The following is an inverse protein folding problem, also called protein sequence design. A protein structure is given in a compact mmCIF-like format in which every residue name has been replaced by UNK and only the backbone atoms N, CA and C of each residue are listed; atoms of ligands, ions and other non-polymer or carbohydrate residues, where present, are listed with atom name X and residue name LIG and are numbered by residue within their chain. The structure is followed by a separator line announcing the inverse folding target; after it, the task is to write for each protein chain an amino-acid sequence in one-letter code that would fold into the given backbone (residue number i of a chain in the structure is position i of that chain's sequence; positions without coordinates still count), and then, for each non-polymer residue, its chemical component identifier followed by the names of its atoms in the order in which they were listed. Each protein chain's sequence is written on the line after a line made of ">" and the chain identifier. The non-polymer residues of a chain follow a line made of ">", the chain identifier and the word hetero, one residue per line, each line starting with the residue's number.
data_IF_253692460361
#
_entry.id   IF_253692460361
#
_cell.length_a   1.000
_cell.length_b   1.000
_cell.length_c   1.000
_cell.angle_alpha   90.00
_cell.angle_beta   90.00
_cell.angle_gamma   90.00
#
_symmetry.space_group_name_H-M   'P 1'
#
loop_
_entity.id
_entity.type
_entity.pdbx_description
1 polymer ?
#
# COMPACT_ATOMS: atom_id res chain seq x y z
N UNK A 1 -11.56 -16.67 -3.00
CA UNK A 1 -11.28 -15.24 -2.67
C UNK A 1 -9.83 -14.99 -3.26
N UNK A 2 -9.79 -13.83 -3.24
CA UNK A 2 -8.58 -12.89 -4.64
C UNK A 2 -7.96 -11.99 -3.74
N UNK A 3 -6.71 -11.89 -4.48
CA UNK A 3 -5.81 -11.17 -4.10
C UNK A 3 -4.90 -9.91 -4.36
N UNK A 4 -4.68 -8.62 -4.27
CA UNK A 4 -4.46 -7.50 -4.73
C UNK A 4 -2.87 -7.60 -4.23
N UNK A 5 -2.30 -7.40 -5.54
CA UNK A 5 -1.24 -6.51 -5.62
C UNK A 5 -0.82 -5.17 -5.95
N UNK A 6 -0.07 -4.79 -4.53
CA UNK A 6 0.44 -3.03 -5.64
C UNK A 6 1.47 -3.05 -5.35
N UNK A 7 2.22 -1.93 -6.01
CA UNK A 7 3.69 -1.78 -6.47
C UNK A 7 3.30 0.29 -6.12
N UNK A 8 3.87 0.62 -5.53
CA UNK A 8 4.13 2.51 -6.11
C UNK A 8 6.09 2.02 -6.34
N UNK A 9 6.66 2.17 -7.46
CA UNK A 9 7.96 2.79 -7.59
C UNK A 9 8.20 3.79 -8.15
N UNK A 10 9.05 4.48 -7.41
CA UNK A 10 9.75 5.78 -7.70
C UNK A 10 11.38 5.47 -7.53
N UNK A 11 11.47 7.02 -7.88
CA UNK A 11 12.99 7.32 -7.09
C UNK A 11 13.29 7.48 -5.77
N UNK A 12 14.52 7.22 -5.11
CA UNK A 12 15.64 6.90 -3.65
C UNK A 12 14.31 7.68 -2.78
N UNK A 13 13.09 6.71 -1.83
CA UNK A 13 12.76 6.99 -0.66
C UNK A 13 14.07 6.82 0.37
N UNK A 14 14.43 7.77 1.03
CA UNK A 14 15.09 8.33 2.17
C UNK A 14 14.78 6.52 3.49
N UNK A 15 15.91 6.41 3.60
CA UNK A 15 15.28 4.83 4.59
C UNK A 15 14.77 5.13 5.32
N UNK A 16 15.05 6.46 6.55
CA UNK A 16 13.80 6.36 7.94
C UNK A 16 12.78 6.76 7.47
N UNK A 17 12.18 7.21 6.28
CA UNK A 17 10.64 7.26 5.83
C UNK A 17 9.99 6.02 5.33
N UNK A 18 10.85 5.04 5.49
CA UNK A 18 10.74 3.36 4.55
C UNK A 18 9.88 2.91 5.39
N UNK A 19 9.72 2.52 6.55
CA UNK A 19 9.03 1.72 7.24
C UNK A 19 7.28 2.70 7.89
N UNK A 20 7.78 3.52 8.22
CA UNK A 20 6.70 4.14 8.13
C UNK A 20 5.66 4.29 7.06
N UNK A 21 6.10 4.55 6.14
CA UNK A 21 5.44 4.43 4.52
C UNK A 21 5.01 3.15 4.18
N UNK A 22 5.16 1.75 4.36
CA UNK A 22 5.05 0.64 4.13
C UNK A 22 3.70 0.26 5.01
N UNK A 23 3.71 0.84 6.89
CA UNK A 23 3.02 1.02 7.47
C UNK A 23 1.57 2.02 7.27
N UNK A 24 1.74 2.75 7.01
CA UNK A 24 0.45 3.51 6.23
C UNK A 24 0.13 3.60 4.79
N UNK A 25 0.84 2.85 4.00
CA UNK A 25 0.25 1.99 2.94
C UNK A 25 -1.00 1.01 3.35
N UNK A 26 -0.12 0.35 3.96
CA UNK A 26 -0.84 -1.05 4.75
C UNK A 26 -2.31 -0.37 5.52
N UNK A 27 -2.13 0.43 6.54
CA UNK A 27 -3.68 0.72 7.34
C UNK A 27 -4.40 1.47 6.50
N UNK A 28 -3.74 2.23 5.25
CA UNK A 28 -4.65 2.92 4.54
C UNK A 28 -5.52 2.50 3.54
N UNK A 29 -5.09 1.05 3.09
CA UNK A 29 -5.64 0.42 1.92
C UNK A 29 -6.86 -0.77 2.75
N UNK A 30 -6.49 -0.90 4.16
CA UNK A 30 -7.14 -1.87 4.58
C UNK A 30 -8.57 -1.24 5.53
N UNK A 31 -8.31 0.34 5.90
CA UNK A 31 -9.08 0.72 6.07
C UNK A 31 -10.43 1.32 5.37
N UNK A 32 -9.60 1.74 3.93
CA UNK A 32 -10.70 1.88 3.23
C UNK A 32 -11.25 0.86 2.46
N UNK A 33 -10.54 -0.97 2.28
CA UNK A 33 -11.78 -2.08 1.96
C UNK A 33 -12.80 -2.23 3.55
N UNK A 34 -12.21 -2.12 4.64
CA UNK A 34 -13.25 -2.27 5.70
C UNK A 34 -14.64 -1.07 5.34
N UNK A 35 -13.93 -0.02 5.19
CA UNK A 35 -14.50 1.21 4.96
C UNK A 35 -16.29 1.04 3.90
N UNK A 36 -15.42 0.14 3.00
CA UNK A 36 -16.31 -0.12 1.92
C UNK A 36 -17.30 -1.66 1.81
N UNK A 37 -17.10 -2.13 2.96
CA UNK A 37 -17.69 -3.50 3.95
C UNK A 37 -16.93 -4.64 3.30
N UNK A 38 -15.90 -4.48 3.11
CA UNK A 38 -14.58 -5.54 2.28
C UNK A 38 -14.12 -6.09 3.39
N UNK A 39 -14.19 -7.23 3.48
CA UNK A 39 -13.17 -8.26 4.22
C UNK A 39 -11.58 -8.59 3.62
N UNK A 40 -11.18 -8.59 4.29
CA UNK A 40 -9.86 -9.91 4.08
C UNK A 40 -8.97 -10.27 4.76
N UNK A 41 -8.19 -11.50 4.75
CA UNK A 41 -7.37 -13.05 5.71
C UNK A 41 -6.27 -11.91 6.38
N UNK A 42 -5.60 -11.29 5.33
CA UNK A 42 -3.93 -11.01 5.93
C UNK A 42 -3.76 -9.57 4.86
N UNK A 43 -2.87 -8.87 5.56
CA UNK A 43 -2.12 -8.00 4.84
C UNK A 43 -0.71 -8.11 4.67
N UNK A 44 0.12 -7.23 4.31
CA UNK A 44 1.61 -7.11 4.38
C UNK A 44 2.06 -5.95 3.46
N UNK A 45 2.86 -4.88 4.35
CA UNK A 45 3.55 -4.27 3.41
C UNK A 45 5.12 -4.27 3.31
N UNK A 46 5.74 -3.92 2.05
CA UNK A 46 7.19 -3.77 1.91
C UNK A 46 7.71 -2.35 1.81
N UNK A 47 8.67 -2.30 1.79
CA UNK A 47 9.20 -1.19 1.16
C UNK A 47 10.78 -1.65 0.90
N UNK A 48 11.52 -0.63 -0.34
CA UNK A 48 12.84 -0.88 -0.58
C UNK A 48 13.23 0.66 -0.91
N UNK A 49 14.52 0.88 -1.21
CA UNK A 49 14.81 2.82 -1.78
C UNK A 49 13.79 2.90 -2.58
N UNK A 50 13.44 2.32 -3.76
CA UNK A 50 12.68 2.39 -4.87
C UNK A 50 11.20 2.09 -5.23
N UNK A 51 10.92 1.52 -3.75
CA UNK A 51 9.18 0.82 -3.93
C UNK A 51 8.52 0.61 -2.57
N UNK A 52 7.28 1.10 -2.80
CA UNK A 52 6.40 0.47 -1.66
C UNK A 52 5.35 -0.57 -2.52
N UNK A 53 5.42 -1.68 -1.61
CA UNK A 53 4.49 -2.70 -1.96
C UNK A 53 3.34 -3.27 -1.18
N UNK A 54 2.18 -3.59 -1.51
CA UNK A 54 1.31 -3.87 -0.63
C UNK A 54 0.73 -5.29 -1.53
N UNK A 55 0.85 -6.59 -0.52
CA UNK A 55 -0.12 -8.02 -0.68
C UNK A 55 -1.35 -7.67 0.45
N UNK A 56 -2.26 -7.98 -0.05
CA UNK A 56 -3.59 -7.80 0.70
C UNK A 56 -4.14 -9.42 0.07
N UNK A 57 -4.67 -10.16 1.08
CA UNK A 57 -4.86 -11.62 0.65
C UNK A 57 -6.25 -11.86 0.66
N UNK A 58 -7.17 -13.18 0.39
CA UNK A 58 -8.80 -13.47 0.90
C UNK A 58 -9.27 -12.37 0.93
N UNK A 59 -9.67 -11.63 -0.07
CA UNK A 59 -10.59 -10.28 -0.39
C UNK A 59 -11.68 -10.94 -1.34
N UNK A 60 -12.92 -10.64 -0.87
CA UNK A 60 -14.22 -11.16 -1.81
C UNK A 60 -14.14 -10.92 -3.23
N UNK A 61 -14.97 -11.21 -4.28
CA UNK A 61 -15.09 -11.13 -5.61
C UNK A 61 -15.46 -9.73 -5.73
N UNK A 62 -16.60 -9.10 -4.16
CA UNK A 62 -17.68 -8.19 -4.87
C UNK A 62 -18.48 -7.66 -3.40
N UNK A 63 -18.18 -6.79 -3.22
CA UNK A 63 -19.17 -6.08 -1.96
C UNK A 63 -20.63 -7.37 -1.65
N UNK A 64 -20.45 -7.38 -0.42
CA UNK A 64 -22.18 -7.73 0.07
C UNK A 64 -22.93 -6.46 -0.02
N UNK A 65 -24.24 -7.46 -0.64
CA UNK A 65 -25.46 -5.98 -1.34
C UNK A 65 -25.92 -5.54 0.31
N UNK A 66 -25.93 -4.07 0.12
CA UNK A 66 -26.72 -3.64 1.59
C UNK A 66 -27.74 -3.67 1.49
N UNK A 67 -28.57 -4.13 2.69
CA UNK A 67 -29.99 -3.91 2.97
C UNK A 67 -30.26 -2.69 4.37
N UNK A 68 -30.66 -1.57 4.12
CA UNK A 68 -31.23 -1.03 5.15
C UNK A 68 -32.90 -0.93 4.76
N UNK A 69 -33.06 -0.74 6.41
CA UNK A 69 -34.40 -0.91 6.89
C UNK A 69 -35.00 0.42 7.03
N UNK A 70 -35.25 1.84 6.74
CA UNK A 70 -35.86 2.75 6.80
C UNK A 70 -37.12 3.15 7.63
N UNK A 71 -37.45 3.07 8.70
CA UNK A 71 -38.22 3.68 9.27
C UNK A 71 -39.03 4.57 9.05
N UNK A 72 -40.41 4.45 8.74
CA UNK A 72 -41.02 5.95 7.70
C UNK A 72 -42.05 6.55 9.09
N UNK A 73 -42.90 7.13 8.48
CA UNK A 73 -44.04 7.86 9.18
C UNK A 73 -45.28 6.77 9.90
N UNK A 74 -45.80 7.16 10.29
CA UNK A 74 -47.03 6.03 10.98
C UNK A 74 -48.12 6.34 9.36
N UNK A 75 -48.53 4.81 9.34
CA UNK A 75 -49.57 4.89 8.65
C UNK A 75 -51.03 5.75 8.64
N UNK A 76 -51.67 6.99 7.82
CA UNK A 76 -52.23 8.03 7.63
C UNK A 76 -51.58 9.08 8.26
N UNK A 77 -50.34 9.25 8.25
CA UNK A 77 -49.78 11.06 8.43
C UNK A 77 -49.74 11.47 7.64
N UNK A 78 -49.52 13.27 7.69
CA UNK A 78 -49.63 14.10 6.09
C UNK A 78 -48.69 14.05 5.30
N UNK A 79 -49.89 14.72 4.16
CA UNK A 79 -48.66 13.86 3.27
C UNK A 79 -47.57 14.65 2.45
N UNK A 80 -47.12 16.04 3.74
CA UNK A 80 -46.19 16.54 3.74
C UNK A 80 -44.76 15.47 4.72
N UNK A 81 -45.12 14.83 5.19
CA UNK A 81 -44.54 13.86 5.80
C UNK A 81 -44.08 12.80 5.10
N UNK A 82 -45.27 11.87 4.43
CA UNK A 82 -44.92 11.25 3.18
C UNK A 82 -43.95 11.73 2.30
N UNK A 83 -43.98 12.96 1.67
CA UNK A 83 -42.97 13.23 0.75
C UNK A 83 -42.37 13.42 1.11
N UNK A 84 -41.64 13.72 2.87
CA UNK A 84 -40.74 13.39 3.19
C UNK A 84 -39.65 12.28 3.36
N UNK A 85 -40.46 11.70 3.61
CA UNK A 85 -40.07 10.00 4.12
C UNK A 85 -39.13 9.43 2.33
N UNK A 86 -40.74 9.58 1.29
CA UNK A 86 -40.11 8.95 0.30
C UNK A 86 -39.07 9.47 -0.48
N UNK A 87 -38.40 10.99 -0.60
CA UNK A 87 -37.66 11.52 -1.51
C UNK A 87 -36.53 11.74 -0.32
N UNK A 88 -36.58 11.24 0.72
CA UNK A 88 -35.09 10.25 1.79
C UNK A 88 -35.09 8.96 1.59
N UNK A 89 -35.65 8.33 0.95
CA UNK A 89 -35.36 6.91 0.97
C UNK A 89 -35.43 6.65 0.14
N UNK A 90 -35.50 7.27 -1.33
CA UNK A 90 -35.49 7.30 -2.89
C UNK A 90 -36.52 6.52 -3.21
N UNK A 91 -37.90 6.35 -2.99
CA UNK A 91 -38.93 5.72 -3.25
C UNK A 91 -39.62 6.73 -4.36
N UNK A 92 -40.45 6.09 -5.45
CA UNK A 92 -41.10 6.98 -6.43
C UNK A 92 -42.28 6.90 -5.91
N UNK A 93 -43.19 5.73 -5.01
CA UNK A 93 -44.31 6.11 -4.52
C UNK A 93 -44.81 5.02 -3.26
N UNK A 94 -45.77 5.56 -2.64
CA UNK A 94 -45.67 4.78 -1.01
C UNK A 94 -45.95 3.35 -1.41
N UNK A 95 -46.44 2.68 -2.36
CA UNK A 95 -46.43 1.60 -2.76
C UNK A 95 -45.12 0.98 -2.42
N UNK A 96 -43.94 1.26 -2.87
CA UNK A 96 -42.72 0.52 -2.61
C UNK A 96 -42.65 0.42 -1.48
N UNK A 97 -43.32 0.65 -0.13
CA UNK A 97 -42.81 0.87 1.01
C UNK A 97 -43.82 -0.28 1.49
N UNK A 98 -43.31 -1.04 2.83
CA UNK A 98 -43.75 -2.05 3.09
C UNK A 98 -44.77 -1.08 4.32
N UNK A 99 -45.72 -1.59 5.18
CA UNK A 99 -45.88 -1.77 6.63
C UNK A 99 -45.85 -2.58 7.44
N UNK A 100 -45.09 -1.82 8.19
CA UNK A 100 -44.95 -3.34 9.47
C UNK A 100 -45.51 -2.24 11.03
N UNK A 101 -45.68 -3.54 12.14
CA UNK A 101 -46.20 -2.95 13.51
C UNK A 101 -45.18 -2.94 14.39
N UNK A 102 -45.47 -1.69 15.07
CA UNK A 102 -44.41 -1.90 16.39
C UNK A 102 -45.28 -2.68 17.70
N UNK A 103 -44.14 -2.55 18.39
CA UNK A 103 -44.57 -3.69 19.44
C UNK A 103 -45.78 -2.93 20.03
N UNK A 104 -46.46 -1.89 20.13
CA UNK A 104 -47.84 -1.64 20.48
C UNK A 104 -49.07 -1.28 19.65
N UNK A 105 -49.00 -2.38 18.35
CA UNK A 105 -49.68 -2.53 17.47
C UNK A 105 -49.46 -1.21 16.14
N UNK A 106 -48.90 -0.39 16.33
CA UNK A 106 -49.05 0.99 15.26
C UNK A 106 -48.54 0.82 14.31
N UNK A 107 -49.34 1.10 13.06
CA UNK A 107 -48.38 0.81 11.83
C UNK A 107 -48.26 1.91 11.44
N UNK A 108 -46.93 1.57 10.86
CA UNK A 108 -45.71 2.65 10.47
C UNK A 108 -45.35 1.88 8.50
N UNK A 109 -44.74 3.04 7.83
CA UNK A 109 -44.71 2.83 6.60
C UNK A 109 -43.01 2.59 6.74
N UNK A 110 -42.37 1.58 5.95
CA UNK A 110 -40.66 0.92 6.14
C UNK A 110 -40.22 1.08 4.86
N UNK A 111 -39.25 1.57 4.33
CA UNK A 111 -38.60 1.66 3.23
C UNK A 111 -37.56 0.62 3.21
N UNK A 112 -37.39 -0.90 2.55
CA UNK A 112 -36.56 -1.07 2.16
C UNK A 112 -35.32 -0.99 1.42
N UNK A 113 -34.08 -0.17 1.50
CA UNK A 113 -33.48 0.25 0.68
C UNK A 113 -32.70 -0.58 -0.10
N UNK A 114 -32.26 -1.67 -0.86
CA UNK A 114 -31.39 -2.17 -1.12
C UNK A 114 -30.56 -1.86 -2.44
N UNK A 115 -29.05 -2.01 -2.02
CA UNK A 115 -27.71 -1.47 -2.65
C UNK A 115 -27.01 -2.88 -3.25
N UNK A 116 -27.16 -3.20 -4.76
CA UNK A 116 -26.24 -3.80 -5.01
C UNK A 116 -24.79 -3.71 -5.00
N UNK A 117 -23.74 -4.59 -4.44
CA UNK A 117 -22.82 -4.61 -4.22
C UNK A 117 -21.98 -4.08 -5.56
N UNK A 118 -20.61 -3.68 -5.29
CA UNK A 118 -20.18 -2.96 -6.21
C UNK A 118 -18.63 -4.31 -6.28
N UNK A 119 -18.22 -4.58 -7.94
CA UNK A 119 -17.00 -5.50 -7.92
C UNK A 119 -16.02 -5.10 -7.46
N UNK A 120 -15.32 -5.74 -6.71
CA UNK A 120 -14.03 -4.93 -5.72
C UNK A 120 -13.11 -4.56 -6.45
N UNK A 121 -12.67 -5.19 -7.81
CA UNK A 121 -11.68 -4.43 -8.87
C UNK A 121 -11.92 -3.03 -9.01
N UNK A 122 -13.79 -2.50 -9.22
CA UNK A 122 -13.74 -1.45 -9.12
C UNK A 122 -14.35 -0.40 -8.08
N UNK A 123 -14.21 -1.22 -7.01
CA UNK A 123 -13.59 -0.64 -5.72
C UNK A 123 -12.18 -0.14 -5.47
N UNK A 124 -11.25 -0.98 -5.87
CA UNK A 124 -9.58 -0.60 -5.58
C UNK A 124 -9.27 -0.07 -6.89
N UNK A 125 -9.83 0.46 -8.02
CA UNK A 125 -9.99 1.44 -8.96
C UNK A 125 -10.63 3.11 -8.17
N UNK A 126 -11.38 2.75 -7.45
CA UNK A 126 -11.59 4.10 -6.59
C UNK A 126 -10.91 4.42 -5.70
N UNK A 127 -10.43 3.19 -4.81
CA UNK A 127 -9.50 4.07 -3.37
C UNK A 127 -8.09 4.16 -3.62
N UNK A 128 -7.47 3.33 -4.57
CA UNK A 128 -6.28 3.43 -4.55
C UNK A 128 -5.50 4.35 -5.06
N UNK A 129 -6.37 5.51 -6.51
CA UNK A 129 -6.00 6.98 -6.73
C UNK A 129 -5.62 7.84 -5.81
N UNK A 130 -6.99 7.55 -4.36
CA UNK A 130 -7.00 8.67 -3.43
C UNK A 130 -6.37 8.76 -2.57
N UNK A 131 -5.57 7.57 -1.97
CA UNK A 131 -4.82 6.85 -1.38
C UNK A 131 -3.73 7.43 -1.81
N UNK A 132 -3.15 7.07 -2.73
CA UNK A 132 -1.84 7.73 -3.33
C UNK A 132 -1.62 9.60 -3.62
N UNK A 133 -2.87 9.98 -4.17
CA UNK A 133 -3.15 11.17 -3.73
C UNK A 133 -2.89 11.96 -2.67
N UNK A 134 -3.53 11.06 -1.61
CA UNK A 134 -3.48 11.61 0.26
C UNK A 134 -2.04 10.79 0.99
N UNK A 135 -1.08 10.85 0.40
CA UNK A 135 -0.32 10.05 0.71
C UNK A 135 0.07 10.93 1.77
N UNK A 136 0.42 10.42 3.46
CA UNK A 136 1.13 11.02 4.29
C UNK A 136 2.44 10.93 4.39
N UNK A 137 3.25 11.46 3.17
CA UNK A 137 4.65 11.67 3.43
C UNK A 137 4.92 12.85 4.65
N UNK A 138 5.68 12.54 5.38
CA UNK A 138 6.55 13.80 6.10
C UNK A 138 7.04 14.63 5.38
N UNK A 139 7.47 14.45 4.17
CA UNK A 139 7.82 15.51 3.47
C UNK A 139 7.58 14.92 2.11
N UNK A 140 6.98 15.86 1.09
CA UNK A 140 6.67 15.43 -0.15
C UNK A 140 7.42 16.87 -0.94
N UNK A 141 7.28 16.58 -2.28
CA UNK A 141 7.05 17.43 -2.86
C UNK A 141 5.95 17.08 -4.02
N UNK A 142 6.51 18.55 -5.48
CA UNK A 142 5.92 18.09 -6.51
C UNK A 142 7.44 18.15 -7.76
N UNK A 143 6.97 17.19 -8.61
CA UNK A 143 7.59 16.99 -9.74
C UNK A 143 7.70 17.23 -11.19
N UNK A 144 8.95 17.30 -11.64
CA UNK A 144 9.13 17.81 -13.36
C UNK A 144 7.71 19.13 -13.39
N UNK A 145 7.83 18.82 -14.87
CA UNK A 145 7.00 20.19 -15.65
C UNK A 145 5.41 19.91 -14.91
N UNK A 146 4.99 19.47 -14.25
CA UNK A 146 3.57 18.86 -14.14
C UNK A 146 3.29 20.14 -12.71
N UNK A 147 5.11 20.25 -11.67
CA UNK A 147 4.65 20.96 -10.41
C UNK A 147 4.11 22.27 -10.94
N UNK A 148 4.26 22.74 -11.88
CA UNK A 148 3.79 24.17 -12.34
C UNK A 148 1.98 24.02 -11.76
N UNK A 149 1.29 23.22 -11.81
CA UNK A 149 0.09 22.97 -11.62
C UNK A 149 -0.07 22.59 -10.21
N UNK A 150 -1.25 23.79 -9.58
CA UNK A 150 -1.77 23.33 -8.39
C UNK A 150 -1.78 21.84 -7.67
N UNK A 151 -2.53 21.19 -8.45
CA UNK A 151 -3.16 19.94 -8.55
C UNK A 151 -2.24 18.66 -8.69
N UNK A 152 -1.10 18.76 -8.71
CA UNK A 152 -0.14 18.12 -9.59
C UNK A 152 0.45 16.84 -7.82
N UNK A 153 0.67 15.63 -8.50
CA UNK A 153 0.54 14.55 -7.44
C UNK A 153 1.98 15.06 -6.30
N UNK A 154 1.40 15.01 -5.44
CA UNK A 154 2.62 15.26 -4.04
C UNK A 154 3.69 13.72 -3.75
N UNK A 155 4.77 13.92 -3.83
CA UNK A 155 5.33 12.45 -3.61
C UNK A 155 6.39 12.46 -2.99
N UNK A 156 7.20 12.11 -2.25
CA UNK A 156 8.60 12.24 -1.69
C UNK A 156 9.64 12.18 -2.39
N UNK A 157 9.44 11.67 -4.21
CA UNK A 157 10.28 11.76 -4.80
C UNK A 157 9.57 11.33 -6.71
N UNK A 158 10.42 11.68 -7.32
CA UNK A 158 9.04 11.33 -8.63
C UNK A 158 9.43 9.84 -8.50
N UNK A 159 7.36 9.54 -8.70
CA UNK A 159 6.97 8.19 -9.23
C UNK A 159 6.93 8.09 -10.22
N UNK A 160 7.55 6.59 -10.80
CA UNK A 160 7.57 6.08 -12.11
C UNK A 160 6.63 5.05 -12.55
N UNK A 161 6.01 4.56 -12.12
CA UNK A 161 4.70 2.92 -12.40
C UNK A 161 4.28 2.99 -11.09
N UNK A 162 3.39 2.42 -11.47
CA UNK A 162 2.10 1.64 -10.53
C UNK A 162 1.51 0.14 -10.52
N UNK A 163 2.03 -0.76 -10.43
CA UNK A 163 1.60 -1.96 -10.83
C UNK A 163 0.44 -2.16 -9.75
N UNK A 164 -0.90 -2.79 -9.80
CA UNK A 164 -2.67 -2.79 -9.49
C UNK A 164 -2.78 -4.32 -9.85
N UNK A 165 -2.96 -5.40 -9.48
CA UNK A 165 -3.55 -6.36 -9.99
C UNK A 165 -4.12 -7.30 -8.92
N UNK A 166 -5.38 -7.67 -9.57
CA UNK A 166 -6.22 -8.39 -8.49
C UNK A 166 -6.89 -9.47 -9.39
N UNK A 167 -7.49 -10.36 -8.25
CA UNK A 167 -7.94 -12.00 -8.93
C UNK A 167 -7.62 -13.16 -7.81
N UNK A 168 -8.83 -14.14 -7.83
CA UNK A 168 -8.74 -15.42 -7.21
C UNK A 168 -7.15 -16.36 -7.68
N UNK A 169 -6.53 -16.98 -7.05
CA UNK A 169 -5.16 -17.82 -7.36
C UNK A 169 -5.54 -18.22 -8.50
N UNK A 170 -6.61 -19.21 -8.94
CA UNK A 170 -7.33 -20.00 -9.75
C UNK A 170 -6.82 -19.84 -10.87
N UNK A 171 -7.08 -18.21 -11.32
CA UNK A 171 -6.90 -17.70 -12.65
C UNK A 171 -5.97 -17.16 -12.60
N UNK A 172 -6.01 -16.01 -13.99
CA UNK A 172 -5.19 -14.97 -14.10
C UNK A 172 -5.53 -13.61 -13.61
N UNK A 173 -4.62 -12.54 -12.92
CA UNK A 173 -5.13 -11.97 -12.17
C UNK A 173 -5.54 -11.07 -13.16
N UNK A 174 -6.50 -9.62 -12.96
CA UNK A 174 -6.51 -8.68 -13.84
C UNK A 174 -5.73 -7.65 -13.67
N UNK A 175 -5.57 -6.56 -13.80
CA UNK A 175 -4.93 -4.99 -13.61
C UNK A 175 -6.39 -4.28 -13.14
N UNK A 176 -6.13 -3.99 -12.09
CA UNK A 176 -7.12 -2.54 -11.42
C UNK A 176 -6.85 -1.24 -12.23
N UNK A 177 -7.67 -1.17 -13.27
CA UNK A 177 -7.82 0.40 -14.20
C UNK A 177 -7.28 1.49 -13.55
N UNK A 178 -6.30 2.10 -13.33
CA UNK A 178 -6.83 3.27 -12.65
C UNK A 178 -5.34 4.53 -13.29
N UNK A 179 -5.53 5.72 -13.08
CA UNK A 179 -4.44 6.93 -13.38
C UNK A 179 -4.21 7.76 -11.97
N UNK A 180 -2.85 8.00 -12.30
CA UNK A 180 -2.50 8.82 -10.94
C UNK A 180 -1.38 9.96 -11.57
N UNK A 181 -1.77 11.38 -11.81
CA UNK A 181 -1.21 11.59 -12.62
C UNK A 181 -0.14 11.37 -13.79
N UNK A 182 -1.27 10.90 -15.00
CA UNK A 182 -0.43 10.55 -16.03
C UNK A 182 0.05 8.69 -15.97
N UNK A 183 0.05 8.53 -14.89
CA UNK A 183 0.80 7.10 -14.29
C UNK A 183 -0.54 6.43 -14.54
N UNK A 184 -0.81 5.12 -15.47
CA UNK A 184 -1.54 4.36 -15.55
C UNK A 184 -0.88 3.31 -14.49
N UNK A 185 -1.71 2.62 -14.04
CA UNK A 185 -1.40 1.40 -13.15
C UNK A 185 -1.68 -0.19 -14.36
N UNK A 186 -0.40 -0.35 -14.38
CA UNK A 186 0.03 -1.98 -14.74
C UNK A 186 0.21 -3.43 -14.11
N UNK A 187 1.05 -4.02 -14.89
CA UNK A 187 1.02 -5.50 -14.70
C UNK A 187 2.98 -5.79 -14.70
N UNK A 188 3.70 -4.63 -15.14
CA UNK A 188 4.98 -3.99 -15.21
C UNK A 188 5.74 -3.65 -13.93
N UNK A 189 6.67 -4.30 -13.37
CA UNK A 189 7.54 -3.93 -12.85
C UNK A 189 9.28 -3.85 -13.73
N UNK A 190 10.00 -3.34 -12.70
CA UNK A 190 11.99 -3.49 -12.84
C UNK A 190 12.26 -3.55 -11.84
N UNK A 191 13.66 -4.58 -12.19
CA UNK A 191 14.64 -4.86 -11.46
C UNK A 191 15.84 -4.17 -10.53
N UNK A 192 16.49 -4.10 -10.31
CA UNK A 192 17.84 -3.63 -10.12
C UNK A 192 18.28 -2.71 -10.98
N UNK A 193 18.08 -1.51 -10.36
CA UNK A 193 18.36 -0.04 -11.64
C UNK A 193 19.55 -0.21 -12.61
N UNK A 194 20.20 -0.81 -11.92
CA UNK A 194 21.95 -1.31 -12.81
C UNK A 194 22.02 -2.59 -12.93
N UNK A 195 21.91 -3.90 -12.21
CA UNK A 195 22.01 -5.15 -12.43
C UNK A 195 21.35 -5.75 -13.32
N UNK A 196 19.81 -5.20 -13.19
CA UNK A 196 18.43 -5.69 -14.04
C UNK A 196 17.63 -4.90 -14.41
N UNK A 197 17.87 -4.01 -15.11
CA UNK A 197 17.01 -2.59 -15.61
C UNK A 197 15.82 -3.20 -15.93
N UNK A 198 15.73 -4.43 -16.79
CA UNK A 198 14.69 -4.63 -17.73
C UNK A 198 13.42 -5.12 -17.34
N UNK A 199 12.48 -4.15 -18.09
CA UNK A 199 10.63 -5.03 -17.69
C UNK A 199 10.70 -5.85 -17.43
N UNK A 200 9.42 -6.52 -16.06
CA UNK A 200 9.47 -7.47 -15.57
C UNK A 200 8.22 -7.70 -15.33
N UNK A 201 7.09 -8.60 -16.54
CA UNK A 201 5.36 -9.20 -16.54
C UNK A 201 5.45 -9.58 -15.00
N UNK A 202 4.41 -9.31 -13.83
CA UNK A 202 4.04 -10.03 -12.93
C UNK A 202 2.59 -10.42 -12.95
N UNK A 203 2.35 -11.05 -12.08
CA UNK A 203 0.83 -11.25 -11.84
C UNK A 203 0.29 -11.25 -10.41
N UNK A 204 1.00 -11.55 -9.66
CA UNK A 204 0.40 -12.00 -8.01
C UNK A 204 2.04 -11.53 -7.01
N UNK A 205 2.24 -11.66 -5.82
CA UNK A 205 2.76 -11.81 -4.97
C UNK A 205 3.98 -12.36 -5.07
N UNK A 206 3.28 -13.40 -4.90
CA UNK A 206 4.26 -14.76 -5.23
C UNK A 206 5.50 -14.75 -6.48
N UNK A 207 4.73 -14.33 -7.68
CA UNK A 207 5.80 -14.38 -8.81
C UNK A 207 6.75 -12.81 -9.03
N UNK A 208 6.10 -12.18 -8.81
CA UNK A 208 6.62 -10.51 -8.17
C UNK A 208 7.32 -10.47 -7.31
N UNK A 209 7.87 -11.46 -5.77
CA UNK A 209 8.79 -11.78 -5.44
C UNK A 209 9.82 -12.36 -6.05
N UNK A 210 9.56 -13.29 -6.13
CA UNK A 210 10.68 -14.23 -6.94
C UNK A 210 11.10 -13.84 -8.63
N UNK A 211 10.34 -12.83 -9.24
CA UNK A 211 10.96 -12.56 -10.15
C UNK A 211 12.06 -11.32 -9.76
N UNK A 212 11.55 -10.26 -8.99
CA UNK A 212 12.28 -9.20 -8.17
C UNK A 212 13.43 -9.80 -7.88
N UNK A 213 13.81 -10.80 -7.21
CA UNK A 213 14.74 -11.49 -6.19
C UNK A 213 15.94 -11.80 -7.25
N UNK A 214 15.21 -12.93 -8.51
CA UNK A 214 16.28 -12.97 -9.88
C UNK A 214 16.47 -11.92 -10.63
N UNK A 215 15.95 -10.64 -10.50
CA UNK A 215 16.22 -8.92 -11.21
C UNK A 215 17.17 -9.04 -9.65
N UNK A 216 17.45 -9.07 -9.14
CA UNK A 216 18.57 -8.30 -7.52
C UNK A 216 17.70 -7.81 -6.78
N UNK A 217 16.50 -8.05 -6.32
CA UNK A 217 16.15 -6.77 -5.54
C UNK A 217 15.41 -7.78 -4.26
N UNK A 218 15.46 -7.95 -3.35
CA UNK A 218 15.70 -8.59 -2.02
C UNK A 218 14.08 -7.65 -1.55
N UNK A 219 12.62 -7.91 -1.85
CA UNK A 219 11.60 -7.30 -1.25
C UNK A 219 11.37 -7.08 0.11
N UNK A 220 11.58 -7.79 0.72
CA UNK A 220 11.36 -7.94 2.45
C UNK A 220 12.90 -7.60 3.21
N UNK A 221 12.42 -6.17 3.97
CA UNK A 221 13.39 -5.56 4.77
C UNK A 221 14.00 -6.14 5.65
N UNK A 222 13.37 -7.55 6.39
CA UNK A 222 14.02 -8.22 7.49
C UNK A 222 14.61 -9.23 7.00
N UNK A 223 14.46 -9.44 5.91
CA UNK A 223 15.69 -10.37 5.03
C UNK A 223 16.89 -9.63 4.61
N UNK A 224 16.66 -8.45 3.87
CA UNK A 224 17.99 -7.92 3.65
C UNK A 224 18.48 -7.66 5.10
N UNK A 225 18.23 -7.32 5.99
CA UNK A 225 18.72 -7.04 7.34
C UNK A 225 19.64 -7.99 8.11
N UNK A 226 18.56 -9.27 7.87
CA UNK A 226 19.64 -10.63 8.09
C UNK A 226 20.92 -10.96 7.13
N UNK A 227 20.27 -10.84 5.88
CA UNK A 227 21.66 -11.19 4.70
C UNK A 227 22.97 -10.25 5.44
N UNK A 228 22.66 -8.83 5.34
CA UNK A 228 23.81 -8.14 5.88
C UNK A 228 24.41 -8.44 7.06
N UNK A 229 23.40 -8.49 8.40
CA UNK A 229 24.35 -8.75 9.40
C UNK A 229 25.52 -10.10 9.31
N UNK A 230 24.52 -11.14 8.89
CA UNK A 230 25.21 -12.45 8.19
C UNK A 230 26.52 -12.71 8.19
N UNK A 231 26.74 -11.74 7.01
CA UNK A 231 28.01 -11.54 6.13
C UNK A 231 28.70 -10.76 6.57
N UNK A 232 28.65 -9.66 7.15
CA UNK A 232 29.17 -8.91 8.08
C UNK A 232 29.99 -9.59 9.02
N UNK A 233 29.40 -10.20 9.79
CA UNK A 233 29.83 -11.31 11.28
C UNK A 233 30.94 -12.35 10.04
N UNK A 234 31.09 -12.88 9.25
CA UNK A 234 31.30 -13.56 8.46
C UNK A 234 32.43 -13.25 8.38
N UNK A 235 32.29 -12.20 7.29
CA UNK A 235 33.84 -11.35 7.23
C UNK A 235 34.19 -10.99 8.24
N UNK A 236 33.89 -10.37 8.98
CA UNK A 236 34.87 -10.01 10.36
C UNK A 236 35.46 -11.37 10.99
N UNK A 237 34.84 -12.20 11.29
CA UNK A 237 35.26 -13.62 11.72
C UNK A 237 36.26 -14.55 10.95
N UNK A 238 36.31 -14.18 9.68
CA UNK A 238 37.33 -14.65 8.99
C UNK A 238 38.77 -14.26 8.94
N UNK A 239 38.54 -13.15 9.35
CA UNK A 239 39.95 -12.07 10.28
C UNK A 239 40.10 -12.27 11.34
N UNK A 240 39.85 -12.66 12.29
CA UNK A 240 39.68 -12.54 14.03
C UNK A 240 39.43 -11.28 13.69
N UNK A 241 38.20 -10.07 13.85
CA UNK A 241 37.76 -9.43 13.96
C UNK A 241 36.65 -9.79 14.91
N UNK A 242 35.65 -8.70 15.42
CA UNK A 242 34.80 -8.63 16.19
C UNK A 242 33.84 -7.42 15.48
N UNK A 243 32.72 -7.72 15.10
CA UNK A 243 31.66 -6.69 14.55
C UNK A 243 31.07 -5.98 15.67
N UNK A 244 31.15 -4.91 15.14
CA UNK A 244 30.03 -3.89 16.55
C UNK A 244 28.78 -3.86 15.93
N UNK A 245 28.17 -4.53 16.79
CA UNK A 245 26.64 -3.94 16.02
C UNK A 245 26.22 -2.88 16.26
N UNK A 246 25.00 -2.80 15.30
CA UNK A 246 24.41 -1.10 15.88
C UNK A 246 23.09 -1.50 15.07
N UNK A 247 21.73 -2.13 15.56
CA UNK A 247 20.53 -2.22 14.94
C UNK A 247 19.93 -1.05 14.35
N UNK A 248 20.68 0.46 14.90
CA UNK A 248 19.80 1.27 13.80
C UNK A 248 20.44 1.60 12.31
N UNK A 249 21.83 1.66 12.80
CA UNK A 249 22.52 1.69 11.12
C UNK A 249 22.00 0.52 10.32
N UNK A 250 22.13 -0.76 10.78
CA UNK A 250 21.80 -1.69 9.93
C UNK A 250 20.47 -1.95 9.54
N UNK A 251 19.56 -1.57 10.37
CA UNK A 251 17.77 -0.74 9.36
C UNK A 251 18.23 0.02 8.33
N UNK A 252 18.74 1.02 8.64
CA UNK A 252 19.58 2.25 7.61
C UNK A 252 19.79 1.48 6.59
N UNK A 253 20.92 0.84 6.31
CA UNK A 253 21.49 0.40 5.59
C UNK A 253 20.64 -0.81 5.01
N UNK A 254 19.88 -1.55 5.25
CA UNK A 254 19.05 -2.51 4.69
C UNK A 254 18.33 -1.65 3.78
N UNK A 255 17.81 -0.06 4.20
CA UNK A 255 16.81 0.27 3.43
C UNK A 255 17.22 1.49 2.51
N UNK A 256 18.99 1.51 2.34
CA UNK A 256 19.67 1.84 1.20
C UNK A 256 20.04 1.30 0.13
N UNK A 257 19.76 -0.18 0.11
CA UNK A 257 20.14 -1.37 -1.21
C UNK A 257 19.01 -1.93 -1.06
N UNK A 258 18.77 -2.30 -2.78
CA UNK A 258 17.74 -3.29 -2.83
C UNK A 258 18.26 -4.77 -2.88
N UNK A 259 19.80 -4.67 -3.24
CA UNK A 259 20.68 -6.02 -3.27
C UNK A 259 21.41 -6.20 -1.97
N UNK A 260 21.88 -6.29 -0.69
CA UNK A 260 22.65 -6.08 -0.40
C UNK A 260 23.71 -7.35 -0.65
N UNK A 261 25.41 -6.70 -0.74
CA UNK A 261 26.64 -7.08 -1.16
C UNK A 261 27.41 -6.42 0.01
N UNK A 262 27.99 -7.51 0.87
CA UNK A 262 28.62 -7.31 2.26
C UNK A 262 30.06 -6.88 1.58
N UNK A 263 30.86 -5.10 1.99
CA UNK A 263 32.16 -5.77 1.58
C UNK A 263 32.96 -5.11 2.18
N UNK A 264 34.10 -5.97 2.95
CA UNK A 264 35.24 -5.46 4.10
C UNK A 264 36.20 -4.21 2.62
N UNK A 265 36.52 -3.18 3.67
CA UNK A 265 37.51 -2.50 3.09
C UNK A 265 38.66 -2.23 4.62
N UNK A 266 39.32 -1.53 4.37
CA UNK A 266 40.45 -0.83 5.10
C UNK A 266 40.85 0.65 5.04
N UNK A 267 40.55 1.28 5.88
CA UNK A 267 41.58 2.63 5.71
C UNK A 267 42.89 2.54 5.73
N UNK A 268 43.76 3.85 5.02
CA UNK A 268 45.51 3.74 5.78
C UNK A 268 45.69 4.22 6.96
N UNK A 269 46.18 3.59 7.84
CA UNK A 269 46.90 3.50 9.49
C UNK A 269 46.85 5.40 9.99
N UNK A 270 47.29 6.16 9.06
CA UNK A 270 47.76 7.37 9.33
C UNK A 270 46.80 8.25 9.42
N UNK A 271 45.05 7.80 8.68
CA UNK A 271 43.66 8.39 9.15
C UNK A 271 43.07 8.06 10.22
N UNK A 272 43.87 7.05 10.77
CA UNK A 272 42.86 6.05 12.01
C UNK A 272 43.98 6.70 13.31
N UNK A 273 44.74 7.62 13.04
CA UNK A 273 45.54 8.27 14.46
C UNK A 273 44.63 9.50 14.78
N UNK A 274 43.53 9.32 15.18
CA UNK A 274 42.85 10.27 15.82
C UNK A 274 42.02 9.31 16.79
N UNK A 275 41.17 10.16 17.60
CA UNK A 275 40.68 9.71 18.75
C UNK A 275 39.26 8.55 18.21
N UNK A 276 39.19 7.03 19.17
CA UNK A 276 38.45 6.30 18.40
C UNK A 276 36.96 6.55 18.37
N UNK A 277 36.58 7.68 19.30
CA UNK A 277 35.34 7.73 19.19
C UNK A 277 34.56 8.99 18.01
N UNK A 278 35.71 9.40 17.10
CA UNK A 278 35.83 10.56 16.17
C UNK A 278 35.79 9.47 15.06
N UNK A 279 36.50 8.94 15.11
CA UNK A 279 37.03 7.29 14.03
C UNK A 279 35.15 6.73 13.84
N UNK A 280 34.50 6.17 14.41
CA UNK A 280 33.31 5.62 14.46
C UNK A 280 32.04 6.52 14.75
N UNK A 281 32.43 7.72 15.30
CA UNK A 281 31.20 8.64 14.47
C UNK A 281 30.99 8.77 13.49
N UNK A 282 32.49 9.23 12.50
CA UNK A 282 32.40 9.77 11.88
C UNK A 282 32.07 8.60 10.25
N UNK A 283 32.98 7.40 10.66
CA UNK A 283 32.40 6.25 9.82
C UNK A 283 30.98 5.83 9.61
N UNK A 284 29.97 6.10 11.01
CA UNK A 284 28.83 5.82 11.09
C UNK A 284 28.17 6.20 10.64
N UNK A 285 28.18 7.84 10.43
CA UNK A 285 26.97 9.18 10.45
C UNK A 285 27.38 9.35 8.91
N UNK A 286 28.42 9.39 7.76
CA UNK A 286 28.37 9.49 6.40
C UNK A 286 28.99 8.22 5.60
N UNK A 287 28.36 7.31 6.19
CA UNK A 287 27.48 5.97 5.43
C UNK A 287 27.12 6.05 3.57
#
# INVERSE_FOLDING_TARGET
>A
MSDLLLELFSEEIPARMQRQAADDLKRLVTNALVERGLTYEGALAYATPRRLALQVVGLPSRQPDLREERKGPRVGAPEAAIAGFLKSAGLASLDQAKIAKDKKGAEFYLAVIERAGAETIDVLAEILPAIIKSFPWPKSMRWGAASERGDSLRWVRPLHSIVATFGPETESPEVVRFEVDGIASVNVTHGHRFLAPQPIRVKRFEDYALSLERAKVVIDPARRRDIILHDAKDLAFAQGLELVEDAGLLEEVAGLVEWPVTLMGSFDESFLSIPPEVIRATIRVNQ
#
